data_IF_026364331303
#
_entry.id   IF_026364331303
#
_cell.length_a   1.000
_cell.length_b   1.000
_cell.length_c   1.000
_cell.angle_alpha   90.00
_cell.angle_beta   90.00
_cell.angle_gamma   90.00
#
_symmetry.space_group_name_H-M   'P 1'
#
loop_
_entity.id
_entity.type
_entity.pdbx_description
1 polymer ?
#
# COMPACT_ATOMS: atom_id res chain seq x y z
N UNK A 1 -2.29 -9.36 4.47
CA UNK A 1 -2.92 -10.77 4.42
C UNK A 1 -2.25 -11.22 2.79
N UNK A 2 -1.67 -11.99 2.09
CA UNK A 2 -1.04 -12.66 1.26
C UNK A 2 -1.22 -14.30 1.15
N UNK A 3 -1.71 -14.90 2.48
CA UNK A 3 -2.15 -16.13 2.54
C UNK A 3 -3.26 -17.24 2.57
N UNK A 4 -4.27 -16.59 2.54
CA UNK A 4 -5.70 -17.03 2.22
C UNK A 4 -6.11 -16.55 1.04
N UNK A 5 -6.47 -17.10 0.03
CA UNK A 5 -7.04 -16.21 -0.76
C UNK A 5 -8.33 -16.10 -0.97
N UNK A 6 -8.54 -14.90 -1.89
CA UNK A 6 -9.96 -14.42 -2.10
C UNK A 6 -10.65 -15.57 -2.87
N UNK A 7 -11.99 -15.54 -2.74
CA UNK A 7 -12.81 -16.27 -3.40
C UNK A 7 -13.89 -15.58 -3.93
N UNK A 8 -13.09 -14.49 -5.14
CA UNK A 8 -14.28 -13.39 -5.71
C UNK A 8 -15.32 -14.03 -6.09
N UNK A 9 -15.12 -15.36 -6.67
CA UNK A 9 -16.35 -16.08 -7.63
C UNK A 9 -17.28 -16.14 -6.70
N UNK A 10 -17.30 -16.65 -5.75
CA UNK A 10 -18.03 -16.38 -4.44
C UNK A 10 -18.73 -14.79 -4.12
N UNK A 11 -18.63 -13.99 -4.57
CA UNK A 11 -18.56 -12.75 -3.82
C UNK A 11 -17.84 -12.24 -2.78
N UNK A 12 -16.91 -13.23 -2.57
CA UNK A 12 -16.02 -12.58 -1.39
C UNK A 12 -15.29 -11.21 -1.45
N UNK A 13 -15.38 -9.85 -0.87
CA UNK A 13 -14.81 -8.98 -0.60
C UNK A 13 -13.21 -9.22 -0.17
N UNK A 14 -11.86 -8.39 -0.62
CA UNK A 14 -10.64 -8.75 -0.36
C UNK A 14 -10.35 -7.39 0.84
N UNK A 15 -11.30 -6.50 1.14
CA UNK A 15 -11.87 -5.74 1.73
C UNK A 15 -12.46 -6.02 3.66
N UNK A 16 -11.91 -6.12 4.38
CA UNK A 16 -12.23 -6.77 5.61
C UNK A 16 -11.98 -6.13 7.01
N UNK A 17 -13.13 -5.90 7.70
CA UNK A 17 -12.99 -5.19 8.93
C UNK A 17 -13.13 -3.56 8.67
N UNK A 18 -13.95 -3.45 7.68
CA UNK A 18 -14.20 -2.04 7.31
C UNK A 18 -12.91 -1.19 6.74
N UNK A 19 -11.66 -1.98 6.21
CA UNK A 19 -10.75 -1.36 5.54
C UNK A 19 -9.65 -1.30 6.74
N UNK A 20 -10.06 -2.33 7.48
CA UNK A 20 -8.62 -2.16 8.60
C UNK A 20 -7.62 -3.62 7.86
N UNK A 21 -8.15 -4.18 7.71
CA UNK A 21 -7.34 -5.82 6.47
C UNK A 21 -7.83 -6.17 5.37
N UNK A 22 -6.84 -6.27 4.48
CA UNK A 22 -6.73 -6.03 3.03
C UNK A 22 -6.24 -7.64 2.43
N UNK A 23 -7.05 -8.08 1.68
CA UNK A 23 -6.48 -9.98 1.41
C UNK A 23 -6.08 -9.31 -0.16
N UNK A 24 -4.81 -9.74 -0.47
CA UNK A 24 -4.17 -9.60 -1.56
C UNK A 24 -3.82 -10.70 -2.60
N UNK A 25 -4.02 -11.88 -1.95
CA UNK A 25 -4.37 -13.36 -2.63
C UNK A 25 -5.63 -13.52 -3.17
N UNK A 26 -5.24 -13.83 -4.58
CA UNK A 26 -6.27 -14.33 -5.48
C UNK A 26 -5.88 -15.66 -6.21
N UNK A 27 -5.22 -16.49 -5.62
CA UNK A 27 -4.68 -17.57 -5.82
C UNK A 27 -3.79 -17.21 -7.48
N UNK A 28 -2.33 -16.85 -7.41
CA UNK A 28 -1.72 -16.82 -8.45
C UNK A 28 -1.36 -18.19 -9.38
N UNK A 29 -1.48 -19.08 -8.40
CA UNK A 29 -1.38 -20.33 -9.22
C UNK A 29 -2.43 -20.94 -9.69
N UNK A 30 -2.33 -21.10 -11.52
CA UNK A 30 -3.21 -21.63 -12.02
C UNK A 30 -4.17 -22.60 -11.78
N UNK A 31 -4.09 -23.67 -10.91
CA UNK A 31 -4.87 -24.65 -9.88
C UNK A 31 -5.83 -24.05 -9.38
N UNK A 32 -5.68 -22.25 -8.60
CA UNK A 32 -6.41 -22.26 -8.05
C UNK A 32 -7.76 -20.46 -8.94
N UNK A 33 -7.16 -20.50 -10.51
CA UNK A 33 -7.40 -19.80 -11.20
C UNK A 33 -9.60 -20.16 -11.55
N UNK A 34 -9.98 -21.32 -11.18
CA UNK A 34 -11.29 -21.59 -11.25
C UNK A 34 -12.54 -21.54 -9.85
N UNK A 35 -11.06 -21.92 -8.85
CA UNK A 35 -12.04 -21.24 -7.60
C UNK A 35 -12.30 -19.78 -7.05
N UNK A 36 -11.28 -19.28 -7.23
CA UNK A 36 -11.04 -17.87 -7.08
C UNK A 36 -11.56 -16.99 -8.05
N UNK A 37 -11.60 -16.80 -9.21
CA UNK A 37 -11.95 -15.98 -10.46
C UNK A 37 -11.00 -15.35 -10.27
N UNK A 38 -9.66 -14.82 -10.13
CA UNK A 38 -8.91 -13.34 -10.13
C UNK A 38 -7.27 -13.98 -10.28
N UNK A 39 -6.73 -13.33 -10.76
CA UNK A 39 -5.14 -14.17 -9.90
C UNK A 39 -4.66 -13.20 -8.99
N UNK A 40 -5.10 -12.07 -8.55
CA UNK A 40 -4.72 -11.57 -7.66
C UNK A 40 -4.80 -10.07 -7.36
N UNK A 41 -4.62 -9.52 -5.98
CA UNK A 41 -4.62 -8.43 -6.15
C UNK A 41 -3.14 -7.05 -5.75
N UNK A 42 -2.97 -6.08 -6.55
CA UNK A 42 -2.00 -5.04 -5.84
C UNK A 42 -2.44 -4.19 -4.93
N UNK A 43 -1.86 -3.85 -3.97
CA UNK A 43 -2.22 -2.99 -3.05
C UNK A 43 -1.29 -1.22 -3.77
N UNK A 44 -2.19 -0.18 -3.44
CA UNK A 44 -1.44 0.55 -4.54
C UNK A 44 -1.60 1.70 -3.21
N UNK A 45 -0.33 2.30 -2.78
CA UNK A 45 -0.85 3.33 -2.17
C UNK A 45 -0.49 4.69 -2.52
N UNK A 46 -1.46 6.20 -2.63
CA UNK A 46 -1.12 7.22 -3.56
C UNK A 46 -1.62 8.25 -2.10
N UNK A 47 -1.01 9.48 -2.73
CA UNK A 47 -1.17 11.07 -1.81
C UNK A 47 -2.54 11.04 -1.20
N UNK A 48 -3.43 10.28 -1.97
CA UNK A 48 -5.29 10.67 -2.10
C UNK A 48 -5.37 9.34 -1.25
N UNK A 49 -5.09 8.16 -1.00
CA UNK A 49 -5.52 7.15 -0.71
C UNK A 49 -5.01 5.81 -0.74
N UNK A 50 -5.66 4.80 -0.62
CA UNK A 50 -5.65 3.42 -0.76
C UNK A 50 -6.55 3.12 -1.92
N UNK A 51 -5.90 1.98 -2.89
CA UNK A 51 -6.74 1.04 -3.64
C UNK A 51 -6.03 -0.13 -4.04
N UNK A 52 -7.04 -1.02 -4.17
CA UNK A 52 -6.43 -2.35 -4.90
C UNK A 52 -6.81 -2.53 -6.30
N UNK A 53 -6.08 -3.04 -6.88
CA UNK A 53 -5.84 -3.37 -8.17
C UNK A 53 -6.34 -4.49 -8.93
N UNK A 54 -7.57 -5.56 -9.06
CA UNK A 54 -7.68 -6.44 -9.07
C UNK A 54 -7.04 -7.24 -10.57
N UNK A 55 -6.26 -8.33 -10.92
CA UNK A 55 -5.42 -8.65 -12.22
C UNK A 55 -6.33 -9.62 -12.27
N UNK A 56 -7.18 -9.79 -13.47
CA UNK A 56 -7.65 -11.51 -14.27
C UNK A 56 -6.71 -12.24 -14.77
N UNK A 57 -7.00 -13.59 -14.72
CA UNK A 57 -5.80 -14.44 -14.84
C UNK A 57 -5.66 -14.78 -16.29
N UNK A 58 -4.29 -14.60 -16.69
CA UNK A 58 -3.80 -14.34 -17.81
C UNK A 58 -4.17 -16.00 -18.44
N UNK A 59 -4.58 -15.42 -20.24
CA UNK A 59 -4.81 -16.66 -20.91
C UNK A 59 -3.53 -17.33 -21.48
N UNK A 60 -3.52 -17.13 -22.62
CA UNK A 60 -2.09 -17.20 -22.60
C UNK A 60 -1.36 -16.14 -23.83
N UNK A 61 -0.08 -16.48 -24.23
CA UNK A 61 0.39 -15.29 -24.84
C UNK A 61 0.14 -15.34 -26.04
N UNK A 62 -0.30 -16.35 -26.61
CA UNK A 62 -0.69 -16.02 -28.55
C UNK A 62 -2.20 -15.46 -27.93
N UNK A 63 -2.87 -15.55 -27.53
CA UNK A 63 -3.75 -14.86 -27.20
C UNK A 63 -4.14 -13.54 -27.35
N UNK A 64 -3.30 -12.63 -26.39
CA UNK A 64 -2.84 -11.59 -26.03
C UNK A 64 -2.07 -10.93 -27.21
N UNK A 65 -1.67 -11.68 -28.04
CA UNK A 65 -0.91 -11.21 -29.43
C UNK A 65 -1.98 -10.84 -30.48
N UNK A 66 -2.68 -11.87 -31.04
CA UNK A 66 -3.38 -12.16 -31.63
C UNK A 66 -4.70 -10.94 -31.35
N UNK A 67 -5.16 -10.59 -29.92
CA UNK A 67 -6.32 -9.71 -29.65
C UNK A 67 -5.78 -8.15 -29.40
N UNK A 68 -4.18 -8.06 -29.65
CA UNK A 68 -4.13 -7.05 -28.75
C UNK A 68 -4.32 -6.75 -27.35
N UNK A 69 -4.66 -7.51 -26.57
CA UNK A 69 -5.17 -6.85 -25.25
C UNK A 69 -4.01 -7.22 -24.38
N UNK A 70 -4.03 -6.27 -23.79
CA UNK A 70 -2.92 -6.26 -22.01
C UNK A 70 -3.67 -7.17 -21.14
N UNK A 71 -2.80 -7.39 -20.15
CA UNK A 71 -3.66 -8.10 -18.51
C UNK A 71 -5.13 -6.93 -18.37
N UNK A 72 -6.42 -7.25 -18.24
CA UNK A 72 -7.38 -6.76 -18.38
C UNK A 72 -6.96 -6.31 -16.15
N UNK A 73 -6.98 -5.16 -15.85
CA UNK A 73 -7.06 -5.17 -14.04
C UNK A 73 -8.06 -4.35 -13.91
N UNK A 74 -8.85 -4.55 -12.76
CA UNK A 74 -10.09 -3.24 -12.71
C UNK A 74 -9.41 -2.87 -11.16
N UNK A 75 -9.62 -1.02 -10.79
CA UNK A 75 -8.80 -0.82 -9.88
C UNK A 75 -10.36 -0.59 -8.86
N UNK A 76 -10.75 -0.88 -7.57
CA UNK A 76 -11.02 -0.86 -6.15
C UNK A 76 -10.77 0.33 -5.38
N UNK A 77 -11.82 1.14 -5.35
CA UNK A 77 -11.15 2.14 -3.82
C UNK A 77 -11.65 1.51 -2.69
N UNK A 78 -9.95 1.65 -2.11
CA UNK A 78 -10.19 0.87 -0.25
C UNK A 78 -10.70 2.36 0.37
N UNK A 79 -10.14 3.63 0.31
CA UNK A 79 -10.00 4.79 1.42
C UNK A 79 -9.37 5.83 0.13
N UNK A 80 -10.38 6.45 0.01
CA UNK A 80 -9.83 8.05 -0.23
C UNK A 80 -9.90 9.04 0.76
N UNK A 81 -8.75 9.40 1.20
CA UNK A 81 -8.26 10.95 2.08
C UNK A 81 -8.19 12.28 0.88
N UNK A 82 -9.67 13.07 1.37
CA UNK A 82 -9.54 14.36 0.85
C UNK A 82 -8.32 15.08 0.66
N UNK A 83 -6.95 14.76 1.78
CA UNK A 83 -6.21 15.49 2.16
C UNK A 83 -4.84 14.95 1.78
N UNK A 84 -4.08 15.55 1.45
CA UNK A 84 -2.73 14.89 0.74
C UNK A 84 -1.67 14.93 2.34
N UNK A 85 -1.06 13.40 2.06
CA UNK A 85 -0.86 13.46 3.77
C UNK A 85 0.74 12.86 3.21
N UNK A 86 1.56 14.16 3.93
CA UNK A 86 3.11 14.29 4.11
C UNK A 86 4.11 13.71 5.11
N UNK A 87 4.56 12.91 4.78
CA UNK A 87 5.81 12.18 5.58
C UNK A 87 5.55 13.05 7.25
N UNK A 88 5.67 14.27 7.32
CA UNK A 88 5.44 14.85 8.56
C UNK A 88 3.79 15.21 9.20
N UNK A 89 2.58 14.19 8.53
CA UNK A 89 1.94 13.99 8.98
C UNK A 89 1.80 12.37 9.84
N UNK A 90 2.86 11.62 9.71
CA UNK A 90 2.69 10.13 9.88
C UNK A 90 3.74 10.55 11.08
N UNK A 91 3.42 9.54 12.41
CA UNK A 91 4.44 9.31 13.31
C UNK A 91 5.70 9.58 13.18
N UNK A 92 6.28 8.82 12.31
CA UNK A 92 7.83 9.07 11.84
C UNK A 92 8.08 10.71 12.14
N UNK A 93 7.40 11.44 11.18
CA UNK A 93 7.74 12.62 10.67
C UNK A 93 7.85 13.14 11.95
N UNK A 94 6.76 13.18 13.06
CA UNK A 94 6.82 13.93 13.55
C UNK A 94 7.66 13.38 14.68
N UNK A 95 8.54 12.10 15.33
CA UNK A 95 9.55 11.86 15.41
C UNK A 95 10.46 13.05 15.22
N UNK A 96 10.94 12.84 13.75
CA UNK A 96 11.62 13.48 13.35
C UNK A 96 11.76 15.23 13.45
N UNK A 97 10.50 15.51 13.56
CA UNK A 97 10.40 17.12 13.78
C UNK A 97 10.62 17.30 15.25
N UNK A 98 10.55 16.47 15.97
CA UNK A 98 10.83 17.22 17.37
C UNK A 98 12.44 16.69 17.64
N UNK A 99 13.09 15.46 17.08
CA UNK A 99 14.17 15.37 17.06
C UNK A 99 15.53 17.14 16.70
N UNK A 100 14.89 17.46 15.27
CA UNK A 100 15.16 18.52 14.72
C UNK A 100 15.19 19.69 16.06
N UNK A 101 13.96 19.18 16.63
CA UNK A 101 13.77 20.91 17.42
C UNK A 101 15.22 20.69 18.15
N UNK A 102 14.72 19.33 19.44
CA UNK A 102 16.21 19.15 20.12
C UNK A 102 17.36 19.77 20.05
N UNK A 103 17.61 19.00 18.84
CA UNK A 103 18.80 19.24 18.23
C UNK A 103 19.44 20.76 17.95
N UNK A 104 18.55 21.32 17.48
CA UNK A 104 18.55 23.00 17.55
C UNK A 104 18.74 23.79 18.77
N UNK A 105 18.06 23.16 19.61
CA UNK A 105 17.93 23.79 21.43
C UNK A 105 19.38 23.65 21.33
N UNK A 106 19.61 22.33 21.47
CA UNK A 106 21.03 21.88 21.98
C UNK A 106 22.39 22.99 21.23
N UNK A 107 22.19 23.17 19.87
CA UNK A 107 23.58 23.84 19.19
C UNK A 107 23.45 25.22 19.49
N UNK A 108 21.75 25.79 20.10
CA UNK A 108 22.03 27.26 20.81
C UNK A 108 22.05 27.25 22.06
N UNK A 109 22.37 26.08 22.98
CA UNK A 109 23.28 25.83 24.41
C UNK A 109 24.39 26.21 24.08
N UNK A 110 24.71 25.30 23.16
CA UNK A 110 26.44 25.51 22.81
C UNK A 110 26.91 27.37 22.26
N UNK A 111 26.39 27.20 21.80
CA UNK A 111 26.70 29.15 21.11
C UNK A 111 26.26 30.42 22.22
N UNK A 112 25.38 29.72 22.83
CA UNK A 112 25.33 30.32 24.31
C UNK A 112 26.10 30.24 25.64
N UNK A 113 27.01 29.41 25.25
CA UNK A 113 28.00 28.80 26.32
C UNK A 113 27.56 28.21 27.46
N UNK A 114 25.91 27.69 27.52
CA UNK A 114 25.18 27.39 28.44
C UNK A 114 25.75 25.71 29.06
N UNK A 115 26.27 25.01 27.22
CA UNK A 115 26.66 24.07 27.59
C UNK A 115 28.37 24.13 27.05
N UNK A 116 29.17 23.52 27.92
CA UNK A 116 30.64 23.67 27.59
C UNK A 116 30.96 21.97 26.79
N UNK A 117 31.58 22.15 25.79
CA UNK A 117 32.63 20.70 25.35
C UNK A 117 33.42 20.35 27.10
N UNK A 118 33.16 18.82 26.12
CA UNK A 118 33.83 18.36 27.92
C UNK A 118 35.27 17.62 26.86
N UNK A 119 36.49 18.35 26.70
CA UNK A 119 37.06 17.92 26.06
C UNK A 119 38.18 17.20 26.97
#
# INVERSE_FOLDING_TARGET
>A
NGHVPVHQSAGESPVKCGGKVLVIDGGFCRAYHKETGIAGYTLIYELVGLSLTAHEPFESTEKAILEEKDIVSRQVAVRYNMKRQLVGDTDQGRQIRQRIRELKELIEAYRTAQLKELL
#
